data_IF_140549999305
#
_entry.id   IF_140549999305
#
_cell.length_a   1.000
_cell.length_b   1.000
_cell.length_c   1.000
_cell.angle_alpha   90.00
_cell.angle_beta   90.00
_cell.angle_gamma   90.00
#
_symmetry.space_group_name_H-M   'P 1'
#
loop_
_entity.id
_entity.type
_entity.pdbx_description
1 polymer ?
#
# COMPACT_ATOMS: atom_id res chain seq x y z
N UNK A 1 -31.97 -11.39 -1.37
CA UNK A 1 -31.10 -11.02 -1.75
C UNK A 1 -29.51 -11.89 -1.75
N UNK A 2 -28.98 -12.13 -2.41
CA UNK A 2 -27.61 -13.12 -1.83
C UNK A 2 -26.90 -11.88 -1.86
N UNK A 3 -25.76 -12.35 -0.37
CA UNK A 3 -25.32 -11.06 0.15
C UNK A 3 -23.95 -11.28 -0.21
N UNK A 4 -23.53 -10.10 -1.69
CA UNK A 4 -22.37 -10.44 -2.58
C UNK A 4 -20.85 -10.00 -1.47
N UNK A 5 -20.97 -9.56 -0.44
CA UNK A 5 -20.32 -9.48 0.44
C UNK A 5 -19.40 -10.89 1.04
N UNK A 6 -20.51 -12.13 0.91
CA UNK A 6 -20.21 -13.20 0.85
C UNK A 6 -19.06 -13.75 -0.08
N UNK A 7 -19.34 -13.62 -1.17
CA UNK A 7 -18.52 -13.72 -2.59
C UNK A 7 -16.70 -13.13 -2.56
N UNK A 8 -16.27 -12.71 -1.83
CA UNK A 8 -15.52 -11.55 -1.19
C UNK A 8 -14.55 -12.43 -0.05
N UNK A 9 -15.30 -13.15 0.63
CA UNK A 9 -14.64 -14.03 1.63
C UNK A 9 -13.50 -14.81 1.17
N UNK A 10 -12.15 -14.79 1.53
CA UNK A 10 -11.15 -15.61 1.02
C UNK A 10 -11.18 -16.49 1.62
N UNK A 11 -11.07 -17.56 1.37
CA UNK A 11 -11.50 -19.26 1.92
C UNK A 11 -10.29 -19.52 3.00
N UNK A 12 -9.38 -19.18 2.59
CA UNK A 12 -7.73 -19.71 3.18
C UNK A 12 -6.87 -18.11 2.87
N UNK A 13 -7.42 -16.84 4.23
CA UNK A 13 -6.17 -16.40 4.27
C UNK A 13 -4.98 -15.92 4.11
N UNK A 14 -4.45 -17.09 5.01
CA UNK A 14 -2.72 -17.66 5.41
C UNK A 14 -2.32 -17.92 4.08
N UNK A 15 -3.11 -18.87 2.98
CA UNK A 15 -2.36 -19.12 1.42
C UNK A 15 -2.27 -17.80 0.78
N UNK A 16 -3.81 -16.81 0.72
CA UNK A 16 -3.67 -14.83 0.26
C UNK A 16 -2.28 -14.51 0.68
N UNK A 17 -1.56 -14.49 1.75
CA UNK A 17 -0.48 -13.77 2.25
C UNK A 17 0.87 -14.42 1.23
N UNK A 18 0.58 -15.44 1.24
CA UNK A 18 1.90 -16.46 0.63
C UNK A 18 2.24 -16.09 -0.72
N UNK A 19 1.08 -16.66 -1.67
CA UNK A 19 0.62 -16.73 -2.98
C UNK A 19 0.78 -15.16 -3.44
N UNK A 20 0.43 -14.04 -2.82
CA UNK A 20 0.30 -12.62 -3.72
C UNK A 20 2.04 -11.98 -2.56
N UNK A 21 2.93 -12.51 -1.95
CA UNK A 21 4.27 -11.72 -1.79
C UNK A 21 4.97 -11.77 -2.94
N UNK A 22 4.30 -11.96 -4.45
CA UNK A 22 5.48 -11.32 -5.61
C UNK A 22 4.50 -10.04 -5.59
N UNK A 23 3.11 -8.99 -5.07
CA UNK A 23 2.74 -8.19 -5.24
C UNK A 23 2.39 -7.79 -6.90
N UNK A 24 2.79 -6.92 -7.46
CA UNK A 24 3.00 -6.13 -8.43
C UNK A 24 2.78 -7.61 -9.87
N UNK A 25 3.81 -8.34 -9.55
CA UNK A 25 4.14 -8.86 -10.69
C UNK A 25 3.63 -10.21 -10.27
N UNK A 26 2.50 -10.86 -9.29
CA UNK A 26 1.54 -12.06 -8.81
C UNK A 26 0.15 -11.34 -9.71
N UNK A 27 -0.36 -12.29 -10.56
CA UNK A 27 -1.63 -12.25 -11.03
C UNK A 27 -2.75 -12.41 -10.06
N UNK A 28 -2.81 -13.23 -9.27
CA UNK A 28 -3.72 -13.21 -8.03
C UNK A 28 -3.63 -12.08 -7.24
N UNK A 29 -2.85 -11.00 -6.76
CA UNK A 29 -2.51 -10.02 -6.15
C UNK A 29 -2.67 -9.25 -7.11
N UNK A 30 -3.07 -9.00 -8.27
CA UNK A 30 -3.64 -7.86 -8.99
C UNK A 30 -5.62 -8.30 -8.93
N UNK A 31 -5.53 -8.97 -8.92
CA UNK A 31 -7.31 -9.85 -9.27
C UNK A 31 -7.66 -9.54 -7.87
N UNK A 32 -7.09 -10.14 -6.94
CA UNK A 32 -7.64 -9.98 -5.23
C UNK A 32 -8.11 -8.22 -5.12
N UNK A 33 -7.06 -7.05 -5.61
CA UNK A 33 -7.14 -6.25 -5.33
C UNK A 33 -8.36 -5.56 -5.90
N UNK A 34 -8.34 -6.20 -7.04
CA UNK A 34 -9.61 -5.40 -7.87
C UNK A 34 -10.82 -5.37 -7.07
N UNK A 35 -10.61 -6.55 -6.44
CA UNK A 35 -12.46 -6.66 -5.63
C UNK A 35 -12.21 -5.71 -4.59
N UNK A 36 -11.35 -5.27 -4.04
CA UNK A 36 -11.52 -4.65 -2.77
C UNK A 36 -10.81 -3.00 -2.58
N UNK A 37 -11.28 -2.54 -1.57
CA UNK A 37 -10.90 -1.30 -1.09
C UNK A 37 -9.44 -0.95 -0.72
N UNK A 38 -8.51 -0.93 -0.83
CA UNK A 38 -6.90 -0.67 -0.67
C UNK A 38 -6.92 0.22 0.66
N UNK A 39 -5.87 -0.32 1.60
CA UNK A 39 -5.69 0.88 2.41
C UNK A 39 -4.95 2.14 2.37
N UNK A 40 -5.00 2.78 1.05
CA UNK A 40 -4.52 3.47 0.24
C UNK A 40 -5.31 4.62 0.05
N UNK A 41 -6.23 4.36 0.01
CA UNK A 41 -7.39 5.32 -0.15
C UNK A 41 -7.91 5.76 1.18
N UNK A 42 -7.90 5.29 2.56
CA UNK A 42 -8.51 5.53 3.79
C UNK A 42 -8.54 6.73 3.89
N UNK A 43 -7.23 7.51 3.89
CA UNK A 43 -7.23 9.14 4.22
C UNK A 43 -8.33 9.53 3.51
N UNK A 44 -8.39 9.33 1.89
CA UNK A 44 -9.48 9.85 1.39
C UNK A 44 -10.56 9.83 1.51
N UNK A 45 -11.04 8.31 1.78
CA UNK A 45 -12.82 7.67 2.29
C UNK A 45 -12.95 8.62 3.65
N UNK A 46 -12.04 8.57 4.59
CA UNK A 46 -12.23 9.28 5.59
C UNK A 46 -12.87 10.68 5.90
N UNK A 47 -11.42 11.63 5.16
CA UNK A 47 -11.43 12.71 5.36
C UNK A 47 -12.33 13.65 4.42
N UNK A 48 -13.39 12.39 3.35
CA UNK A 48 -14.44 13.18 2.35
C UNK A 48 -15.01 14.37 2.65
N UNK A 49 -15.11 15.46 2.58
CA UNK A 49 -16.60 16.53 2.76
C UNK A 49 -17.63 15.92 2.78
N UNK A 50 -18.46 16.09 3.37
CA UNK A 50 -20.22 15.70 3.03
C UNK A 50 -20.47 16.77 1.62
N UNK A 51 -20.22 17.76 1.39
CA UNK A 51 -20.18 18.47 0.01
C UNK A 51 -19.81 18.14 -1.52
N UNK A 52 -18.16 17.29 -1.24
CA UNK A 52 -17.78 16.20 -2.10
C UNK A 52 -18.84 15.71 -2.41
N UNK A 53 -18.94 15.34 -4.05
CA UNK A 53 -19.79 14.38 -4.83
C UNK A 53 -18.67 12.67 -4.40
N UNK A 54 -19.12 11.71 -3.62
CA UNK A 54 -18.30 10.55 -4.06
C UNK A 54 -17.95 9.93 -5.34
N UNK A 55 -18.60 10.20 -5.98
CA UNK A 55 -19.11 9.81 -7.69
C UNK A 55 -17.40 9.34 -8.32
N UNK A 56 -16.22 10.66 -7.83
CA UNK A 56 -15.16 11.06 -8.53
C UNK A 56 -14.33 9.87 -7.48
N UNK A 57 -14.55 10.19 -6.55
CA UNK A 57 -13.59 8.91 -5.96
C UNK A 57 -13.84 7.50 -6.22
N UNK A 58 -14.83 7.12 -6.24
CA UNK A 58 -15.46 5.75 -6.61
C UNK A 58 -15.10 5.56 -7.97
N UNK A 59 -14.82 6.36 -9.24
CA UNK A 59 -15.03 6.48 -10.54
C UNK A 59 -13.43 6.26 -10.16
N UNK A 60 -12.28 7.13 -9.32
CA UNK A 60 -10.96 6.69 -9.22
C UNK A 60 -10.65 5.23 -8.81
N UNK A 61 -11.20 4.63 -7.75
CA UNK A 61 -11.09 3.06 -7.31
C UNK A 61 -11.65 1.85 -8.03
N UNK A 62 -12.04 2.48 -8.91
CA UNK A 62 -13.18 1.50 -9.79
C UNK A 62 -12.37 1.26 -11.19
N UNK A 63 -12.37 2.56 -11.61
CA UNK A 63 -11.56 2.84 -13.13
C UNK A 63 -9.93 3.14 -13.11
N UNK A 64 -9.82 3.80 -12.02
CA UNK A 64 -8.49 4.16 -11.88
C UNK A 64 -7.29 3.42 -12.30
N UNK A 65 -6.57 3.77 -13.36
CA UNK A 65 -5.44 3.12 -14.39
C UNK A 65 -4.48 3.29 -13.67
N UNK A 66 -3.45 2.11 -13.78
CA UNK A 66 -1.79 2.63 -12.99
C UNK A 66 -0.95 3.17 -13.60
N UNK A 67 -0.68 4.14 -12.97
CA UNK A 67 -0.19 5.42 -13.89
C UNK A 67 1.47 4.99 -13.52
N UNK A 68 2.31 4.51 -14.17
CA UNK A 68 3.93 4.52 -14.14
C UNK A 68 4.14 5.99 -14.33
N UNK A 69 3.95 6.45 -12.99
CA UNK A 69 5.21 8.13 -13.06
C UNK A 69 6.21 7.77 -12.77
N UNK A 70 7.11 8.90 -12.97
CA UNK A 70 8.91 8.97 -12.17
C UNK A 70 8.98 9.17 -11.25
N UNK A 71 7.87 9.55 -10.13
CA UNK A 71 8.27 9.11 -8.74
C UNK A 71 7.73 7.40 -8.59
N UNK A 72 6.97 7.02 -9.01
CA UNK A 72 6.72 5.54 -8.68
C UNK A 72 7.83 4.88 -9.44
N UNK A 73 8.38 4.75 -10.62
CA UNK A 73 9.67 4.26 -10.71
C UNK A 73 10.94 4.30 -10.30
N UNK A 74 10.86 5.75 -9.45
CA UNK A 74 12.38 6.17 -8.51
C UNK A 74 11.74 5.11 -7.18
N UNK A 75 10.37 4.80 -6.26
CA UNK A 75 10.03 4.19 -5.38
C UNK A 75 10.73 3.20 -6.01
N UNK A 76 10.20 2.18 -6.41
CA UNK A 76 10.21 0.53 -6.99
C UNK A 76 11.86 0.32 -6.85
N UNK A 77 12.60 1.06 -7.91
CA UNK A 77 14.17 1.00 -7.62
C UNK A 77 15.02 1.15 -6.31
N UNK A 78 14.30 1.94 -5.80
CA UNK A 78 14.94 2.30 -4.25
C UNK A 78 14.42 1.68 -2.80
N UNK A 79 13.42 0.72 -3.18
CA UNK A 79 12.40 0.55 -2.06
C UNK A 79 13.24 -0.41 -1.41
N UNK A 80 14.08 -1.46 -2.25
CA UNK A 80 14.67 -2.47 -1.61
C UNK A 80 15.98 -2.14 -1.22
N UNK A 81 16.54 -1.15 -1.35
CA UNK A 81 17.65 -0.19 -0.81
C UNK A 81 17.49 0.15 0.69
N UNK A 82 16.35 0.70 0.57
CA UNK A 82 16.18 1.62 1.78
C UNK A 82 15.46 0.32 2.67
N UNK A 83 14.86 -0.41 2.36
CA UNK A 83 14.53 -2.00 3.07
C UNK A 83 16.13 -2.62 3.56
N UNK A 84 16.95 -2.67 3.08
CA UNK A 84 18.26 -3.15 3.48
C UNK A 84 18.70 -2.37 4.51
N UNK A 85 19.12 -1.07 4.05
CA UNK A 85 19.69 -0.34 4.83
C UNK A 85 18.96 0.06 6.66
N UNK A 86 17.42 0.04 6.25
CA UNK A 86 16.87 -0.32 7.80
C UNK A 86 17.02 -1.50 8.42
N UNK A 87 17.28 -2.38 7.48
CA UNK A 87 17.62 -4.04 8.72
C UNK A 87 19.06 -3.96 8.98
N UNK A 88 19.78 -3.62 8.82
CA UNK A 88 21.48 -3.12 8.93
C UNK A 88 21.44 -2.21 9.68
N UNK A 89 20.37 -0.77 10.12
CA UNK A 89 20.52 -0.33 10.82
C UNK A 89 20.19 -0.34 12.45
N UNK A 90 18.88 -1.33 12.13
CA UNK A 90 18.28 -1.77 13.59
C UNK A 90 18.86 -3.15 13.56
N UNK A 91 19.57 -4.24 13.20
CA UNK A 91 20.00 -5.11 13.48
C UNK A 91 19.00 -5.87 13.28
N UNK A 92 17.80 -6.17 12.35
CA UNK A 92 16.53 -6.53 12.09
C UNK A 92 16.30 -7.03 10.82
N UNK A 93 15.38 -8.26 10.75
CA UNK A 93 14.89 -9.00 9.55
C UNK A 93 13.49 -7.84 9.00
N UNK A 94 13.21 -7.44 7.76
CA UNK A 94 12.21 -7.11 7.19
C UNK A 94 11.90 -8.18 6.24
N UNK A 95 10.56 -8.96 6.34
CA UNK A 95 10.08 -10.11 5.90
C UNK A 95 9.41 -9.38 4.47
N UNK A 96 9.65 -9.71 3.44
CA UNK A 96 8.45 -9.21 2.26
C UNK A 96 6.94 -10.52 2.34
N UNK A 97 5.72 -9.09 2.29
CA UNK A 97 4.71 -9.78 2.61
C UNK A 97 3.44 -9.23 1.35
N UNK A 98 2.76 -10.57 0.87
CA UNK A 98 1.61 -10.08 0.37
C UNK A 98 0.38 -9.60 0.74
N UNK A 99 -0.90 -10.24 0.59
CA UNK A 99 -2.20 -9.07 1.02
C UNK A 99 -2.33 -9.94 2.12
N UNK A 100 -2.89 -8.80 3.02
CA UNK A 100 -3.98 -8.90 4.03
C UNK A 100 -5.08 -8.56 4.21
N UNK A 101 -6.49 -9.42 4.12
CA UNK A 101 -7.62 -9.24 4.13
C UNK A 101 -8.36 -9.16 5.24
N UNK A 102 -8.93 -7.90 5.19
CA UNK A 102 -10.02 -8.36 6.93
C UNK A 102 -11.25 -9.05 7.12
N UNK A 103 -10.83 -10.19 7.97
CA UNK A 103 -11.89 -11.48 8.38
C UNK A 103 -13.03 -11.14 8.06
N UNK A 104 -13.38 -9.86 9.02
CA UNK A 104 -14.95 -9.64 9.01
C UNK A 104 -15.46 -8.44 8.21
N UNK A 105 -14.30 -7.63 7.64
CA UNK A 105 -14.31 -6.75 6.26
C UNK A 105 -14.49 -7.27 5.01
N UNK A 106 -14.15 -8.42 4.26
CA UNK A 106 -13.50 -8.96 3.07
C UNK A 106 -13.40 -8.20 1.97
N UNK A 107 -14.02 -7.15 2.04
CA UNK A 107 -13.73 -5.67 0.97
C UNK A 107 -12.56 -4.64 1.54
N UNK A 108 -11.80 -5.16 2.16
CA UNK A 108 -10.68 -4.41 2.91
C UNK A 108 -9.70 -5.13 2.53
N UNK A 109 -8.37 -4.18 2.43
CA UNK A 109 -7.03 -5.00 2.41
C UNK A 109 -5.86 -4.33 2.33
N UNK A 110 -4.86 -4.49 2.86
CA UNK A 110 -3.81 -3.67 3.23
C UNK A 110 -2.13 -4.41 2.43
N UNK A 111 -1.04 -4.35 2.16
CA UNK A 111 -0.29 -4.61 1.55
C UNK A 111 0.91 -3.67 2.01
N UNK A 112 1.50 -4.12 3.23
CA UNK A 112 2.31 -3.00 3.83
C UNK A 112 3.76 -3.84 3.15
N UNK A 113 4.96 -2.77 3.23
CA UNK A 113 6.06 -2.99 1.98
C UNK A 113 6.70 -3.89 3.01
N UNK A 114 6.46 -4.25 4.71
CA UNK A 114 7.28 -5.26 5.32
C UNK A 114 6.71 -5.85 6.54
N UNK A 115 7.28 -6.53 7.03
CA UNK A 115 6.75 -7.45 8.86
C UNK A 115 7.92 -7.36 9.57
N UNK A 116 7.92 -7.49 10.47
CA UNK A 116 9.35 -6.76 11.33
C UNK A 116 9.04 -7.52 12.45
N UNK A 117 9.48 -8.94 12.78
CA UNK A 117 9.14 -9.54 14.15
C UNK A 117 7.61 -10.19 14.39
N UNK A 118 6.67 -10.49 15.37
CA UNK A 118 5.66 -10.89 15.43
C UNK A 118 4.42 -9.62 15.06
N UNK A 119 4.49 -8.83 15.41
CA UNK A 119 4.02 -8.07 15.36
C UNK A 119 4.03 -5.92 14.33
N UNK A 120 5.20 -5.82 14.01
CA UNK A 120 5.74 -4.92 13.20
C UNK A 120 5.32 -4.98 11.92
N UNK A 121 4.80 -3.76 11.09
CA UNK A 121 5.20 -3.60 10.23
C UNK A 121 5.88 -2.24 9.57
N UNK A 122 6.12 -2.60 8.65
CA UNK A 122 7.16 -1.12 7.67
C UNK A 122 6.31 -0.74 6.73
N UNK A 123 6.77 0.92 6.29
CA UNK A 123 5.81 1.16 5.03
C UNK A 123 7.32 2.72 4.73
N UNK A 124 7.68 1.62 3.46
CA UNK A 124 8.27 2.77 2.77
C UNK A 124 8.50 3.71 1.63
N UNK A 125 9.12 5.05 2.46
CA UNK A 125 8.97 6.27 1.14
C UNK A 125 10.06 6.56 0.75
N UNK A 126 10.13 6.70 -1.08
CA UNK A 126 11.25 7.11 -1.62
C UNK A 126 11.10 8.42 -2.09
N UNK A 127 11.12 9.81 -1.32
CA UNK A 127 10.29 10.73 -2.57
C UNK A 127 11.37 11.04 -3.20
N UNK A 128 10.71 11.09 -4.77
CA UNK A 128 11.40 11.32 -5.87
C UNK A 128 11.81 12.96 -5.80
N UNK A 129 10.75 13.84 -5.02
CA UNK A 129 11.15 15.46 -5.52
C UNK A 129 12.65 15.20 -4.44
N UNK A 130 12.62 14.63 -3.32
CA UNK A 130 14.12 14.56 -2.95
C UNK A 130 15.17 14.10 -3.22
N UNK A 131 15.40 13.45 -4.70
CA UNK A 131 16.49 12.55 -4.81
C UNK A 131 18.00 12.93 -4.78
N UNK A 132 18.41 14.16 -4.62
CA UNK A 132 18.94 15.28 -5.11
C UNK A 132 19.78 15.31 -3.58
N UNK A 133 18.80 15.63 -2.50
CA UNK A 133 18.88 16.37 -1.22
C UNK A 133 19.86 15.46 0.13
N UNK A 134 20.68 15.74 0.40
CA UNK A 134 21.58 15.12 0.59
C UNK A 134 21.57 15.05 2.29
N UNK A 135 20.44 15.91 2.89
CA UNK A 135 19.46 15.66 4.07
C UNK A 135 18.17 15.79 4.09
N UNK A 136 17.46 14.55 3.45
CA UNK A 136 16.01 14.19 3.99
C UNK A 136 15.17 15.01 4.95
N UNK A 137 15.76 14.70 6.14
CA UNK A 137 15.03 15.43 6.81
C UNK A 137 14.65 16.74 7.12
N UNK A 138 15.24 17.43 6.81
CA UNK A 138 15.56 19.16 6.40
C UNK A 138 14.28 19.01 5.06
N UNK A 139 14.43 18.32 4.31
CA UNK A 139 13.69 18.42 2.73
C UNK A 139 11.85 17.91 3.34
N UNK A 140 12.15 17.50 4.56
CA UNK A 140 10.57 17.17 4.34
C UNK A 140 10.13 17.99 5.72
N UNK A 141 10.69 18.85 6.41
CA UNK A 141 10.20 19.86 7.38
C UNK A 141 9.90 20.88 6.59
N UNK A 142 10.70 21.45 5.78
CA UNK A 142 10.64 22.40 4.74
C UNK A 142 9.60 22.39 4.27
N UNK A 143 9.39 20.91 3.33
CA UNK A 143 7.97 20.86 2.86
C UNK A 143 6.62 21.23 3.26
N UNK A 144 6.30 20.12 4.66
CA UNK A 144 5.15 20.17 5.80
C UNK A 144 5.21 21.96 5.95
N UNK A 145 5.80 22.65 6.07
CA UNK A 145 5.69 24.13 6.40
C UNK A 145 4.70 24.96 4.99
N UNK A 146 4.81 24.93 4.03
CA UNK A 146 4.04 24.83 3.14
C UNK A 146 2.73 24.34 2.46
N UNK A 147 2.18 23.35 3.04
CA UNK A 147 0.54 22.65 3.18
C UNK A 147 -0.02 23.63 4.13
#
# INVERSE_FOLDING_TARGET
>A
MENHLSKLKVQNIYDLESETRGQASSERWRYERSLRLSSSFFKEIACRKKSTPCSKLVMRIVYGRDLCNAAMKYGLANEEIARKQYEREYSTEVKICGLFVDKNKPFLFASPDGLIGDDGIIEIKCPYSARFESNLLEFLITKKKKK
#
